data_IF_918845210204
#
_entry.id   IF_918845210204
#
_cell.length_a   1.000
_cell.length_b   1.000
_cell.length_c   1.000
_cell.angle_alpha   90.00
_cell.angle_beta   90.00
_cell.angle_gamma   90.00
#
_symmetry.space_group_name_H-M   'P 1'
#
loop_
_entity.id
_entity.type
_entity.pdbx_description
1 polymer ?
#
# COMPACT_ATOMS: atom_id res chain seq x y z
N UNK A 1 -44.21 20.13 -26.86
CA UNK A 1 -44.54 18.72 -26.53
C UNK A 1 -43.21 17.98 -25.41
N UNK A 2 -42.79 18.49 -24.52
CA UNK A 2 -43.57 18.57 -23.31
C UNK A 2 -44.05 16.65 -22.68
N UNK A 3 -42.90 16.41 -22.20
CA UNK A 3 -43.80 15.32 -20.43
C UNK A 3 -43.59 13.54 -21.16
N UNK A 4 -43.10 12.70 -20.85
CA UNK A 4 -42.68 12.54 -19.50
C UNK A 4 -41.72 11.79 -18.79
N UNK A 5 -40.46 11.64 -18.16
CA UNK A 5 -39.80 11.19 -17.41
C UNK A 5 -39.01 11.98 -16.09
N UNK A 6 -40.49 12.49 -15.49
CA UNK A 6 -40.00 13.04 -14.45
C UNK A 6 -40.79 11.68 -12.71
N UNK A 7 -40.02 11.71 -11.65
CA UNK A 7 -39.93 10.46 -10.78
C UNK A 7 -39.12 9.68 -10.81
N UNK A 8 -37.96 9.52 -10.01
CA UNK A 8 -37.57 9.49 -8.95
C UNK A 8 -36.32 9.56 -8.77
N UNK A 9 -35.10 10.19 -8.09
CA UNK A 9 -34.58 9.64 -7.25
C UNK A 9 -34.09 11.18 -6.28
N UNK A 10 -34.78 12.28 -5.54
CA UNK A 10 -34.82 12.97 -4.72
C UNK A 10 -35.03 12.04 -3.60
N UNK A 11 -34.01 11.84 -3.00
CA UNK A 11 -34.39 11.46 -1.23
C UNK A 11 -33.00 11.44 -0.79
N UNK A 12 -32.20 12.34 -0.15
CA UNK A 12 -31.66 11.94 1.23
C UNK A 12 -30.33 10.86 1.45
N UNK A 13 -29.45 10.73 0.51
CA UNK A 13 -28.49 9.87 0.58
C UNK A 13 -27.50 10.09 2.13
N UNK A 14 -27.90 9.22 3.26
CA UNK A 14 -27.63 9.27 4.57
C UNK A 14 -25.87 9.65 4.10
N UNK A 15 -25.74 10.87 4.39
CA UNK A 15 -23.85 11.08 4.39
C UNK A 15 -23.20 10.77 6.31
N UNK A 16 -23.63 10.19 7.33
CA UNK A 16 -23.41 10.59 8.83
C UNK A 16 -23.16 8.20 8.69
N UNK A 17 -22.14 8.50 9.94
CA UNK A 17 -21.97 6.96 10.20
C UNK A 17 -23.46 6.36 11.07
N UNK A 18 -23.12 5.02 11.30
CA UNK A 18 -24.48 4.59 12.28
C UNK A 18 -23.76 5.04 13.90
N UNK A 19 -22.83 5.12 13.95
CA UNK A 19 -22.04 5.39 15.15
C UNK A 19 -22.38 6.95 15.67
N UNK A 20 -22.05 7.49 14.76
CA UNK A 20 -22.16 9.39 14.80
C UNK A 20 -23.49 9.78 14.87
N UNK A 21 -24.38 8.80 14.33
CA UNK A 21 -25.53 9.20 14.32
C UNK A 21 -26.09 8.79 16.13
N UNK A 22 -25.95 7.65 16.74
CA UNK A 22 -26.01 7.46 18.10
C UNK A 22 -25.66 8.43 18.89
N UNK A 23 -24.34 8.65 18.66
CA UNK A 23 -23.72 9.94 19.36
C UNK A 23 -24.67 11.48 19.08
N UNK A 24 -24.83 11.44 18.29
CA UNK A 24 -25.40 12.67 17.57
C UNK A 24 -26.94 12.59 18.07
N UNK A 25 -27.58 12.06 17.73
CA UNK A 25 -29.00 11.72 18.79
C UNK A 25 -28.79 11.56 20.06
N UNK A 26 -27.82 11.05 20.80
CA UNK A 26 -27.60 10.92 22.41
C UNK A 26 -27.39 12.33 23.00
N UNK A 27 -26.18 12.98 21.97
CA UNK A 27 -26.08 14.37 22.60
C UNK A 27 -26.73 15.41 22.67
N UNK A 28 -27.75 15.18 21.12
CA UNK A 28 -28.78 16.35 20.81
C UNK A 28 -29.67 16.20 21.77
N UNK A 29 -30.19 15.25 22.64
CA UNK A 29 -31.02 14.78 22.91
C UNK A 29 -31.26 15.21 24.53
N UNK A 30 -29.30 15.02 25.28
CA UNK A 30 -29.36 15.32 26.47
C UNK A 30 -29.61 16.99 26.26
N UNK A 31 -28.78 17.56 25.23
CA UNK A 31 -29.12 19.07 24.87
C UNK A 31 -30.63 19.92 25.16
N UNK A 32 -31.13 18.99 24.67
CA UNK A 32 -33.09 19.25 24.76
C UNK A 32 -33.07 18.91 26.26
N UNK A 33 -33.13 18.04 26.73
CA UNK A 33 -33.34 17.55 28.01
C UNK A 33 -33.29 19.10 28.81
N UNK A 34 -31.70 19.36 29.18
CA UNK A 34 -30.62 20.61 29.78
C UNK A 34 -31.48 21.91 29.50
N UNK A 35 -32.48 22.07 28.02
CA UNK A 35 -32.90 23.14 27.85
C UNK A 35 -34.26 23.24 28.28
N UNK A 36 -35.08 22.31 28.86
CA UNK A 36 -35.97 22.44 29.39
C UNK A 36 -36.08 23.48 31.06
N UNK A 37 -35.03 22.63 31.48
CA UNK A 37 -35.12 23.17 32.59
C UNK A 37 -34.31 24.73 32.65
N UNK A 38 -33.52 25.26 31.46
CA UNK A 38 -33.69 26.65 31.13
C UNK A 38 -33.88 27.58 30.87
N UNK A 39 -33.63 28.70 31.04
CA UNK A 39 -34.63 30.14 30.75
C UNK A 39 -33.60 30.99 29.73
N UNK A 40 -34.55 32.10 28.96
CA UNK A 40 -33.59 33.02 28.32
C UNK A 40 -32.46 32.56 27.12
N UNK A 41 -31.69 33.45 26.63
CA UNK A 41 -30.58 32.92 25.22
C UNK A 41 -30.01 31.53 25.38
N UNK A 42 -29.54 31.35 26.76
CA UNK A 42 -29.01 29.70 26.75
C UNK A 42 -29.95 28.70 26.53
N UNK A 43 -31.34 28.68 26.56
CA UNK A 43 -32.04 27.69 25.89
C UNK A 43 -32.60 28.05 24.47
N UNK A 44 -32.64 28.84 23.81
CA UNK A 44 -32.70 29.13 22.65
C UNK A 44 -31.36 28.44 21.90
N UNK A 45 -30.40 28.31 22.08
CA UNK A 45 -29.07 28.07 21.87
C UNK A 45 -28.77 26.77 21.83
N UNK A 46 -29.60 26.20 23.25
CA UNK A 46 -29.20 25.14 23.48
C UNK A 46 -30.88 24.26 22.59
N UNK A 47 -31.41 24.93 22.19
CA UNK A 47 -33.01 24.51 21.35
C UNK A 47 -32.48 24.30 20.06
N UNK A 48 -31.54 25.22 19.96
CA UNK A 48 -31.05 25.34 17.98
C UNK A 48 -30.01 24.52 17.92
N UNK A 49 -28.81 24.05 18.68
CA UNK A 49 -28.12 23.01 18.52
C UNK A 49 -28.54 21.79 18.83
N UNK A 50 -29.21 21.36 20.06
CA UNK A 50 -29.57 20.32 20.18
C UNK A 50 -30.47 19.71 18.86
N UNK A 51 -31.55 20.20 18.60
CA UNK A 51 -32.36 20.29 17.38
C UNK A 51 -31.65 19.50 15.79
N UNK A 52 -30.60 20.47 15.72
CA UNK A 52 -29.84 20.16 14.82
C UNK A 52 -29.13 18.60 14.86
N UNK A 53 -28.42 18.51 15.94
CA UNK A 53 -27.72 17.16 16.40
C UNK A 53 -28.81 16.16 16.38
N UNK A 54 -30.29 16.26 16.83
CA UNK A 54 -30.60 14.78 16.55
C UNK A 54 -31.60 15.19 15.68
N UNK A 55 -31.78 15.98 14.28
CA UNK A 55 -32.14 15.93 13.08
C UNK A 55 -30.60 15.01 12.39
N UNK A 56 -29.53 15.59 12.77
CA UNK A 56 -27.92 14.59 12.01
C UNK A 56 -28.28 13.06 12.37
N UNK A 57 -28.27 13.24 13.54
CA UNK A 57 -28.73 11.56 14.22
C UNK A 57 -29.81 11.49 13.86
N UNK A 58 -31.09 11.52 13.37
CA UNK A 58 -32.24 10.92 12.85
C UNK A 58 -32.07 10.60 11.44
N UNK A 59 -31.57 11.59 10.45
CA UNK A 59 -31.76 11.35 8.83
C UNK A 59 -30.63 11.53 8.39
N UNK A 60 -29.47 11.22 9.28
CA UNK A 60 -28.09 10.57 9.22
C UNK A 60 -27.62 11.99 8.17
N UNK A 61 -27.88 13.13 7.87
CA UNK A 61 -27.70 13.80 6.80
C UNK A 61 -27.32 15.01 7.34
N UNK A 62 -26.17 15.56 7.08
CA UNK A 62 -25.54 16.96 7.77
C UNK A 62 -24.62 18.04 6.39
N UNK A 63 -25.53 19.14 6.44
CA UNK A 63 -25.02 19.82 5.28
C UNK A 63 -24.27 20.67 5.29
N UNK A 64 -23.50 20.67 6.74
CA UNK A 64 -21.74 20.99 6.46
C UNK A 64 -20.99 20.20 6.26
N UNK A 65 -21.06 19.03 6.18
CA UNK A 65 -20.19 17.40 5.57
C UNK A 65 -20.51 17.66 3.93
N UNK A 66 -21.46 18.23 3.56
CA UNK A 66 -22.39 18.17 1.65
C UNK A 66 -21.40 19.39 1.39
N UNK A 67 -21.50 21.04 2.36
CA UNK A 67 -20.57 21.41 1.88
C UNK A 67 -19.03 21.86 1.67
N UNK A 68 -18.27 20.46 2.56
CA UNK A 68 -17.31 20.84 2.43
C UNK A 68 -16.73 18.96 1.49
N UNK A 69 -17.90 18.35 1.09
CA UNK A 69 -17.85 16.92 0.14
C UNK A 69 -17.53 15.70 0.94
N UNK A 70 -17.57 15.89 2.42
CA UNK A 70 -16.95 15.40 3.22
C UNK A 70 -18.36 14.02 3.40
N UNK A 71 -17.75 12.68 3.05
CA UNK A 71 -18.90 11.56 3.59
C UNK A 71 -18.93 10.46 4.29
N UNK A 72 -19.17 10.47 5.27
CA UNK A 72 -19.01 9.16 6.20
C UNK A 72 -20.06 7.98 6.50
N UNK A 73 -20.85 8.25 5.73
CA UNK A 73 -22.16 7.17 5.39
C UNK A 73 -21.92 5.82 5.06
N UNK A 74 -20.51 5.75 4.19
CA UNK A 74 -20.42 4.61 4.00
C UNK A 74 -19.12 3.69 5.07
N UNK A 75 -20.11 3.58 5.86
CA UNK A 75 -19.71 2.50 7.39
C UNK A 75 -18.83 1.58 6.49
N UNK A 76 -17.54 2.20 7.48
CA UNK A 76 -16.42 1.32 7.44
C UNK A 76 -16.66 -0.45 7.95
N UNK A 77 -16.78 -1.07 7.18
CA UNK A 77 -17.05 -2.44 7.19
C UNK A 77 -16.17 -2.79 8.45
N UNK A 78 -15.92 -3.76 9.37
CA UNK A 78 -15.18 -4.50 10.36
C UNK A 78 -13.59 -5.02 8.95
N UNK A 79 -13.97 -5.29 7.86
CA UNK A 79 -13.28 -5.62 6.65
C UNK A 79 -12.56 -4.12 6.15
N UNK A 80 -13.00 -2.92 6.20
CA UNK A 80 -12.39 -1.76 5.76
C UNK A 80 -11.81 -1.25 6.89
N UNK A 81 -11.57 -1.38 7.85
CA UNK A 81 -10.76 -1.17 9.17
C UNK A 81 -9.64 -2.17 9.19
N UNK A 82 -9.89 -2.84 7.97
CA UNK A 82 -8.25 -3.92 7.86
C UNK A 82 -7.75 -3.48 6.60
N UNK A 83 -8.25 -2.73 5.53
CA UNK A 83 -7.65 -2.10 4.77
C UNK A 83 -7.05 -0.93 4.85
N UNK A 84 -6.80 -0.60 5.84
CA UNK A 84 -5.64 0.76 6.28
C UNK A 84 -4.43 0.24 5.94
N UNK A 85 -4.24 -0.56 4.74
CA UNK A 85 -2.67 -1.11 4.91
C UNK A 85 -2.13 -0.87 3.41
N UNK A 86 -0.67 -1.01 3.36
CA UNK A 86 -0.13 -0.78 1.91
C UNK A 86 -0.42 -2.39 1.10
N UNK A 87 -1.15 -2.78 0.63
CA UNK A 87 -1.43 -3.82 -0.22
C UNK A 87 -0.46 -3.85 -1.43
N UNK A 88 0.16 -4.63 -2.12
CA UNK A 88 0.91 -4.61 -3.18
C UNK A 88 1.11 -5.83 -3.92
N UNK A 89 0.18 -6.57 -4.78
CA UNK A 89 0.69 -7.72 -5.82
C UNK A 89 0.83 -7.59 -6.80
N UNK A 90 2.27 -7.43 -7.01
CA UNK A 90 2.55 -7.61 -8.61
C UNK A 90 3.66 -8.77 -9.75
N UNK A 91 3.23 -9.02 -10.57
CA UNK A 91 3.65 -10.22 -11.30
C UNK A 91 4.34 -9.23 -12.75
N UNK A 92 5.65 -10.18 -12.78
CA UNK A 92 6.10 -9.86 -14.16
C UNK A 92 7.56 -11.00 -14.38
N UNK A 93 7.56 -11.17 -15.56
CA UNK A 93 8.37 -12.04 -16.14
C UNK A 93 9.93 -11.22 -15.97
N UNK A 94 11.02 -11.51 -15.36
CA UNK A 94 11.99 -11.81 -15.26
C UNK A 94 12.90 -12.67 -16.41
N UNK A 95 13.96 -12.47 -17.16
CA UNK A 95 14.85 -13.42 -18.26
C UNK A 95 16.08 -13.60 -17.18
N UNK A 96 15.89 -14.77 -16.16
CA UNK A 96 16.94 -15.01 -15.31
C UNK A 96 16.95 -16.43 -14.89
N UNK A 97 17.44 -17.43 -14.98
CA UNK A 97 17.42 -18.48 -13.78
C UNK A 97 17.02 -18.31 -12.85
N UNK A 98 15.99 -18.82 -12.23
CA UNK A 98 15.31 -19.11 -11.24
C UNK A 98 16.09 -19.18 -9.92
N UNK A 99 17.29 -19.38 -9.72
CA UNK A 99 18.16 -19.64 -8.60
C UNK A 99 18.77 -18.70 -8.63
N UNK A 100 19.37 -17.70 -9.41
CA UNK A 100 19.53 -16.04 -9.30
C UNK A 100 18.69 -15.69 -8.53
N UNK A 101 17.39 -15.23 -9.17
CA UNK A 101 16.51 -14.47 -8.53
C UNK A 101 16.28 -15.22 -6.76
N UNK A 102 16.48 -16.38 -6.60
CA UNK A 102 15.67 -16.83 -5.07
C UNK A 102 16.69 -16.50 -4.44
N UNK A 103 18.04 -16.65 -4.74
CA UNK A 103 19.54 -16.46 -3.92
C UNK A 103 19.65 -14.80 -3.55
N UNK A 104 19.15 -14.35 -4.59
CA UNK A 104 19.68 -12.81 -4.71
C UNK A 104 18.63 -12.48 -3.37
N UNK A 105 17.04 -12.80 -3.67
CA UNK A 105 15.53 -12.85 -2.82
C UNK A 105 16.29 -13.04 -1.16
N UNK A 106 16.42 -14.52 -1.31
CA UNK A 106 17.04 -15.17 0.16
C UNK A 106 18.03 -14.34 1.16
N UNK A 107 18.86 -13.38 -0.29
CA UNK A 107 19.77 -12.30 1.03
C UNK A 107 18.69 -10.99 1.09
N UNK A 108 17.71 -11.07 1.62
CA UNK A 108 17.42 -10.02 2.02
C UNK A 108 17.82 -8.36 2.39
N UNK A 109 19.17 -8.55 2.89
CA UNK A 109 20.11 -7.38 2.84
C UNK A 109 20.36 -6.93 1.62
N UNK A 110 19.64 -7.60 0.17
CA UNK A 110 19.69 -7.09 -1.18
C UNK A 110 18.66 -5.93 -1.24
N UNK A 111 17.29 -5.87 -0.52
CA UNK A 111 16.30 -5.19 -0.40
C UNK A 111 16.52 -3.79 -0.93
N UNK A 112 17.15 -3.12 0.22
CA UNK A 112 17.41 -1.35 -0.05
C UNK A 112 17.99 -1.58 -1.36
N UNK A 113 18.80 -1.68 -2.28
CA UNK A 113 19.78 -1.65 -3.45
C UNK A 113 18.20 -1.31 -4.56
N UNK A 114 16.91 -2.01 -4.53
CA UNK A 114 15.61 -1.16 -5.63
C UNK A 114 14.80 -1.21 -4.66
N UNK A 115 14.26 -1.28 -3.33
CA UNK A 115 13.51 -0.37 -2.33
C UNK A 115 13.77 0.79 -1.95
N UNK A 116 13.80 2.01 -2.79
CA UNK A 116 14.10 3.08 -1.58
C UNK A 116 13.39 3.40 -0.61
N UNK A 117 12.49 3.29 -0.28
CA UNK A 117 11.63 3.36 0.99
C UNK A 117 12.61 2.64 1.94
N UNK A 118 13.26 1.83 1.86
CA UNK A 118 14.45 0.93 2.47
C UNK A 118 16.03 1.44 2.65
N UNK A 119 16.42 1.95 4.02
CA UNK A 119 17.58 2.05 4.41
C UNK A 119 18.63 0.85 4.40
N UNK A 120 18.15 0.11 5.30
CA UNK A 120 19.04 -0.87 5.41
C UNK A 120 17.69 -2.30 5.93
N UNK A 121 18.35 -3.21 5.45
CA UNK A 121 18.37 -4.79 5.85
C UNK A 121 19.02 -5.97 6.44
N UNK A 122 19.39 -5.52 7.89
CA UNK A 122 20.42 -6.58 8.24
C UNK A 122 20.15 -7.66 8.72
N UNK A 123 20.97 -8.75 8.25
CA UNK A 123 20.62 -10.16 8.40
C UNK A 123 20.72 -10.32 10.17
N UNK A 124 20.30 -10.99 11.07
CA UNK A 124 20.40 -10.89 12.33
C UNK A 124 20.76 -12.63 12.70
N UNK A 125 20.39 -13.71 11.97
CA UNK A 125 20.55 -14.55 11.78
C UNK A 125 20.13 -15.44 10.50
N UNK A 126 19.51 -16.55 10.31
CA UNK A 126 19.58 -16.99 9.21
C UNK A 126 17.92 -16.94 8.46
N UNK A 127 17.48 -16.62 9.90
CA UNK A 127 15.76 -16.45 9.70
C UNK A 127 15.49 -15.21 9.60
N UNK A 128 16.10 -14.48 10.91
CA UNK A 128 15.73 -13.06 11.61
C UNK A 128 16.49 -12.05 10.81
N UNK A 129 16.03 -11.10 10.45
CA UNK A 129 16.34 -9.51 9.78
C UNK A 129 15.52 -8.33 10.71
N UNK A 130 16.46 -7.29 10.96
CA UNK A 130 16.44 -5.95 11.50
C UNK A 130 16.19 -5.15 9.87
N UNK A 131 15.22 -4.69 9.78
CA UNK A 131 14.57 -3.35 8.77
C UNK A 131 14.88 -2.28 9.33
N UNK A 132 15.15 -1.44 8.64
CA UNK A 132 15.39 0.31 8.74
C UNK A 132 14.69 0.94 7.76
N UNK A 133 13.41 1.87 7.66
CA UNK A 133 13.11 2.57 6.69
C UNK A 133 12.68 4.15 7.27
N UNK A 134 12.83 5.14 5.93
CA UNK A 134 12.75 6.61 5.99
C UNK A 134 11.70 6.76 6.99
N UNK A 135 11.48 7.26 7.95
CA UNK A 135 9.79 7.71 8.12
C UNK A 135 10.57 9.68 9.13
N UNK A 136 10.24 10.23 7.89
CA UNK A 136 10.56 11.71 7.75
C UNK A 136 9.66 12.71 9.03
N UNK A 137 8.40 11.76 9.68
CA UNK A 137 7.54 12.76 10.10
C UNK A 137 7.95 11.88 11.89
N UNK A 138 8.94 10.85 12.32
CA UNK A 138 9.10 10.36 13.36
C UNK A 138 10.34 10.86 14.08
N UNK A 139 10.24 10.94 15.14
CA UNK A 139 11.60 11.25 15.90
C UNK A 139 12.61 10.67 15.54
N UNK A 140 13.85 11.07 14.99
CA UNK A 140 14.95 10.92 14.56
C UNK A 140 14.53 10.17 12.98
N UNK A 141 13.81 10.28 12.20
CA UNK A 141 13.79 10.12 10.64
C UNK A 141 13.80 8.59 10.58
N UNK A 142 13.81 7.87 11.27
CA UNK A 142 13.55 6.47 10.73
C UNK A 142 12.55 5.52 11.59
N UNK A 143 12.58 4.53 11.30
CA UNK A 143 11.70 3.48 12.15
C UNK A 143 12.28 1.65 11.67
N UNK A 144 12.30 1.15 12.77
CA UNK A 144 13.18 -0.05 12.69
C UNK A 144 12.23 -1.41 13.21
N UNK A 145 12.11 -2.43 12.36
CA UNK A 145 11.43 -3.73 12.94
C UNK A 145 12.33 -5.05 12.90
N UNK A 146 12.19 -5.83 13.58
CA UNK A 146 12.56 -7.23 12.87
C UNK A 146 11.57 -8.12 12.32
N UNK A 147 12.07 -8.87 11.68
CA UNK A 147 11.12 -9.92 11.34
C UNK A 147 11.52 -10.86 11.11
N UNK A 148 11.09 -12.06 10.44
CA UNK A 148 11.17 -13.96 10.07
C UNK A 148 10.74 -13.72 8.94
N UNK A 149 11.76 -15.37 8.38
CA UNK A 149 11.13 -15.96 7.52
C UNK A 149 10.46 -17.09 7.81
N UNK A 150 9.07 -16.94 7.41
CA UNK A 150 8.08 -18.09 8.03
C UNK A 150 8.54 -19.02 6.45
N UNK A 151 8.22 -19.01 5.29
CA UNK A 151 8.25 -19.96 4.33
C UNK A 151 9.87 -19.67 3.44
N UNK A 152 10.52 -20.74 3.58
CA UNK A 152 12.20 -21.12 2.56
C UNK A 152 11.87 -22.42 1.57
N UNK A 153 11.17 -22.49 0.70
CA UNK A 153 11.71 -23.04 -0.70
C UNK A 153 11.97 -22.71 -1.64
N UNK A 154 12.69 -23.44 -1.51
CA UNK A 154 13.87 -23.25 -2.94
C UNK A 154 13.62 -23.59 -4.24
N UNK A 155 13.98 -21.84 -4.67
CA UNK A 155 13.55 -21.64 -6.15
C UNK A 155 12.22 -21.55 -6.58
N UNK A 156 10.98 -21.75 -5.55
CA UNK A 156 9.84 -21.75 -5.56
C UNK A 156 9.17 -20.38 -4.77
N UNK A 157 9.56 -20.82 -3.30
CA UNK A 157 8.71 -19.43 -2.29
C UNK A 157 9.65 -18.98 -1.35
N UNK A 158 9.52 -17.84 -0.83
CA UNK A 158 10.25 -16.81 0.02
C UNK A 158 9.09 -16.18 0.97
N UNK A 159 8.76 -16.45 2.13
CA UNK A 159 7.93 -15.25 2.78
C UNK A 159 8.61 -14.68 4.31
N UNK A 160 8.14 -13.89 4.30
CA UNK A 160 8.55 -12.79 5.73
C UNK A 160 7.66 -12.31 6.27
N UNK A 161 7.76 -12.04 7.83
CA UNK A 161 6.64 -11.15 8.48
C UNK A 161 7.30 -11.04 9.51
N UNK A 162 6.97 -9.66 10.22
CA UNK A 162 7.11 -8.83 11.40
C UNK A 162 6.81 -10.54 12.58
N UNK A 163 8.01 -9.49 13.16
CA UNK A 163 7.66 -10.35 14.76
C UNK A 163 6.55 -9.81 15.94
N UNK A 164 5.79 -10.61 16.44
CA UNK A 164 4.60 -9.78 17.16
C UNK A 164 5.00 -8.33 17.89
N UNK A 165 6.41 -8.33 18.46
CA UNK A 165 6.61 -7.56 19.16
C UNK A 165 7.00 -6.03 18.52
N UNK A 166 7.06 -6.36 17.11
CA UNK A 166 7.52 -4.82 16.47
C UNK A 166 6.30 -4.35 16.34
N UNK A 167 6.80 -2.69 16.09
CA UNK A 167 6.23 -1.72 15.72
C UNK A 167 5.45 -1.37 14.33
N UNK A 168 5.73 -2.29 13.73
CA UNK A 168 5.38 -2.43 12.14
C UNK A 168 4.72 -3.91 11.97
N UNK A 169 3.45 -3.91 11.74
CA UNK A 169 3.00 -5.40 11.17
C UNK A 169 3.53 -5.17 9.31
N UNK A 170 4.45 -6.08 8.75
CA UNK A 170 4.93 -6.12 7.51
C UNK A 170 5.12 -7.96 7.21
N UNK A 171 4.18 -7.31 6.22
CA UNK A 171 4.44 -9.17 5.97
C UNK A 171 4.82 -8.91 4.27
N UNK A 172 5.41 -10.17 3.57
CA UNK A 172 5.86 -9.91 2.21
C UNK A 172 6.13 -11.80 1.43
N UNK A 173 5.84 -11.82 0.65
CA UNK A 173 6.05 -12.93 -0.12
C UNK A 173 6.73 -12.66 -1.79
N UNK A 174 7.64 -13.50 -2.21
CA UNK A 174 7.95 -13.95 -3.74
C UNK A 174 7.90 -15.29 -3.92
N UNK A 175 7.24 -15.31 -4.53
CA UNK A 175 6.56 -16.87 -5.69
C UNK A 175 7.30 -16.67 -6.83
N UNK A 176 8.09 -17.77 -7.13
CA UNK A 176 8.71 -18.04 -8.77
C UNK A 176 8.62 -19.24 -9.53
N UNK A 177 8.02 -18.80 -10.73
CA UNK A 177 7.07 -19.71 -11.75
C UNK A 177 7.86 -19.82 -13.08
N UNK A 178 7.95 -20.89 -13.60
CA UNK A 178 8.82 -21.12 -15.05
C UNK A 178 7.82 -20.25 -16.11
N UNK A 179 8.32 -19.19 -16.68
CA UNK A 179 7.70 -18.82 -17.76
C UNK A 179 7.46 -19.37 -19.04
N UNK A 180 6.40 -19.87 -19.76
CA UNK A 180 6.27 -20.72 -21.09
C UNK A 180 7.44 -20.70 -22.09
N UNK A 181 8.03 -21.58 -22.70
CA UNK A 181 9.20 -20.86 -24.11
C UNK A 181 9.84 -20.52 -23.23
N UNK A 182 10.74 -21.19 -21.99
CA UNK A 182 12.13 -20.38 -22.24
C UNK A 182 12.03 -18.93 -21.76
N UNK A 183 11.42 -18.32 -21.94
CA UNK A 183 11.21 -16.72 -21.50
C UNK A 183 11.23 -16.25 -20.32
N UNK A 184 12.27 -16.91 -19.22
CA UNK A 184 12.73 -16.76 -18.17
C UNK A 184 11.56 -17.18 -16.49
N UNK A 185 11.46 -16.40 -15.80
CA UNK A 185 10.64 -16.68 -14.44
C UNK A 185 9.69 -15.42 -14.32
N UNK A 186 8.28 -16.25 -14.03
CA UNK A 186 7.37 -15.13 -13.62
C UNK A 186 7.59 -14.81 -12.22
N UNK A 187 7.82 -13.46 -11.55
CA UNK A 187 8.20 -13.46 -10.02
C UNK A 187 7.17 -12.71 -9.65
N UNK A 188 6.47 -13.13 -8.66
CA UNK A 188 5.29 -12.53 -8.08
C UNK A 188 5.32 -12.36 -6.86
N UNK A 189 5.46 -10.95 -6.60
CA UNK A 189 5.83 -10.03 -5.08
C UNK A 189 4.33 -9.89 -4.61
N UNK A 190 4.32 -9.95 -3.46
CA UNK A 190 3.14 -9.76 -2.57
C UNK A 190 3.84 -8.84 -1.19
N UNK A 191 3.75 -8.06 -1.16
CA UNK A 191 3.62 -6.76 0.26
C UNK A 191 2.53 -6.13 0.86
N UNK A 192 2.39 -6.67 2.40
CA UNK A 192 1.18 -6.08 3.55
C UNK A 192 2.34 -5.26 4.24
N UNK A 193 1.66 -3.37 4.16
CA UNK A 193 2.21 -3.13 5.62
C UNK A 193 1.37 -2.42 6.16
N UNK A 194 1.16 -2.71 7.66
CA UNK A 194 0.10 -2.63 8.66
C UNK A 194 0.26 -1.53 9.30
N UNK A 195 -0.37 -0.13 9.81
CA UNK A 195 0.12 1.15 10.64
C UNK A 195 0.08 0.16 12.02
N UNK A 196 0.68 0.56 12.79
CA UNK A 196 0.81 0.84 14.24
C UNK A 196 -0.32 0.74 14.91
N UNK A 197 -0.71 0.22 15.83
CA UNK A 197 -1.92 0.30 16.80
C UNK A 197 -3.57 0.48 15.89
N UNK A 198 -4.18 0.32 14.78
CA UNK A 198 -4.95 0.93 13.87
C UNK A 198 -5.37 2.12 13.74
N UNK A 199 -4.08 2.81 13.94
CA UNK A 199 -4.35 4.43 13.30
C UNK A 199 -3.75 4.29 11.63
N UNK A 200 -5.05 5.15 11.18
CA UNK A 200 -5.00 5.10 9.38
C UNK A 200 -4.13 5.88 8.94
N UNK A 201 -3.75 5.61 8.14
CA UNK A 201 -3.25 6.86 7.05
C UNK A 201 -2.17 7.66 7.34
N UNK A 202 -2.04 7.89 8.08
CA UNK A 202 -0.78 8.90 8.42
C UNK A 202 0.16 8.48 8.44
N UNK A 203 0.66 7.14 8.89
CA UNK A 203 1.58 6.40 8.64
C UNK A 203 2.10 6.01 7.66
N UNK A 204 1.39 5.22 6.50
CA UNK A 204 1.41 4.61 4.93
C UNK A 204 1.90 6.12 4.47
N UNK A 205 1.72 7.26 4.54
CA UNK A 205 1.94 8.44 3.96
C UNK A 205 2.95 8.99 4.16
N UNK A 206 3.05 9.16 5.04
CA UNK A 206 4.89 9.15 5.74
C UNK A 206 5.93 8.21 5.60
N UNK A 207 5.95 6.79 5.21
CA UNK A 207 6.73 6.16 4.62
C UNK A 207 6.76 5.92 2.82
N UNK A 208 5.62 6.28 2.29
CA UNK A 208 5.40 5.80 1.04
C UNK A 208 5.00 7.44 -0.06
N UNK A 209 4.84 8.50 0.82
CA UNK A 209 4.27 9.36 0.09
C UNK A 209 2.75 9.33 -0.23
N UNK A 210 2.31 9.90 -1.18
CA UNK A 210 0.77 9.97 -1.52
C UNK A 210 0.20 9.00 -2.70
N UNK A 211 1.37 7.88 -3.11
CA UNK A 211 1.26 7.00 -3.40
C UNK A 211 1.69 5.92 -3.48
N UNK A 212 1.45 4.93 -2.08
CA UNK A 212 2.17 3.70 -1.71
C UNK A 212 2.80 2.87 -2.44
N UNK A 213 1.96 2.38 -3.43
CA UNK A 213 1.31 0.88 -4.30
C UNK A 213 2.21 1.58 -5.68
N UNK A 214 2.42 2.74 -6.06
CA UNK A 214 2.77 2.92 -7.28
C UNK A 214 4.36 2.83 -6.86
N UNK A 215 5.15 3.26 -5.50
CA UNK A 215 6.45 3.52 -5.39
C UNK A 215 7.01 2.17 -4.90
N UNK A 216 6.05 0.87 -4.42
CA UNK A 216 6.62 -0.16 -4.64
C UNK A 216 6.30 -0.93 -5.89
N UNK A 217 5.46 -0.49 -6.87
CA UNK A 217 5.65 -1.09 -8.27
C UNK A 217 6.85 -0.66 -8.92
N UNK A 218 7.30 0.59 -8.88
CA UNK A 218 8.33 1.31 -8.93
C UNK A 218 9.89 1.10 -8.87
N UNK A 219 10.01 0.96 -7.18
CA UNK A 219 10.94 -0.38 -7.08
C UNK A 219 10.81 -1.77 -7.55
N UNK A 220 9.80 -2.22 -7.72
CA UNK A 220 9.63 -3.54 -8.32
C UNK A 220 10.36 -3.66 -10.23
N UNK A 221 9.94 -2.70 -10.92
CA UNK A 221 10.56 -2.34 -11.52
C UNK A 221 12.13 -1.83 -12.11
N UNK A 222 12.73 -1.44 -10.92
CA UNK A 222 14.38 -1.53 -10.57
C UNK A 222 14.60 -2.48 -10.21
N UNK A 223 14.16 -3.45 -9.68
CA UNK A 223 14.26 -4.89 -9.26
C UNK A 223 14.76 -5.38 -11.09
N UNK A 224 13.84 -5.75 -11.23
CA UNK A 224 13.50 -6.17 -13.14
C UNK A 224 15.09 -5.41 -13.79
N UNK A 225 15.38 -4.56 -13.97
CA UNK A 225 16.54 -3.85 -14.32
C UNK A 225 17.67 -4.11 -13.75
N UNK A 226 17.93 -4.58 -12.52
CA UNK A 226 18.88 -4.94 -12.41
C UNK A 226 19.33 -6.20 -12.04
N UNK A 227 18.21 -6.54 -12.35
CA UNK A 227 19.01 -8.26 -12.30
C UNK A 227 18.73 -8.87 -13.68
N UNK A 228 18.55 -8.14 -14.67
CA UNK A 228 18.26 -7.86 -16.24
C UNK A 228 19.89 -7.31 -16.91
N UNK A 229 19.93 -6.45 -16.23
CA UNK A 229 21.26 -5.47 -16.70
C UNK A 229 22.79 -6.40 -16.34
N UNK A 230 22.76 -7.30 -15.77
CA UNK A 230 23.99 -8.51 -15.49
C UNK A 230 24.45 -8.94 -16.69
N UNK A 231 23.18 -9.41 -17.56
CA UNK A 231 24.04 -10.00 -18.67
C UNK A 231 25.00 -9.52 -19.79
N UNK A 232 26.02 -9.67 -19.19
CA UNK A 232 26.91 -8.93 -20.83
C UNK A 232 26.38 -9.81 -21.80
N UNK A 233 26.01 -9.53 -22.93
CA UNK A 233 25.86 -10.55 -24.39
C UNK A 233 26.56 -11.64 -24.20
N UNK A 234 26.28 -12.88 -24.22
CA UNK A 234 27.87 -13.63 -24.63
C UNK A 234 27.57 -13.74 -25.61
N UNK A 235 28.13 -13.09 -26.56
CA UNK A 235 28.48 -13.36 -28.16
C UNK A 235 29.03 -14.77 -28.01
N UNK A 236 28.77 -15.89 -28.67
CA UNK A 236 28.99 -16.79 -28.63
C UNK A 236 28.30 -17.07 -29.89
N UNK A 237 28.79 -16.88 -31.36
CA UNK A 237 27.97 -17.32 -31.88
C UNK A 237 28.18 -16.13 -33.53
N UNK A 238 28.90 -14.97 -33.15
CA UNK A 238 29.27 -14.23 -34.57
C UNK A 238 30.67 -14.91 -35.19
N UNK A 239 30.40 -15.85 -35.83
CA UNK A 239 31.49 -16.41 -37.02
C UNK A 239 31.95 -14.99 -37.29
N UNK A 240 32.78 -14.56 -36.90
CA UNK A 240 33.90 -13.52 -37.88
C UNK A 240 34.45 -14.13 -39.06
N UNK A 241 33.83 -14.18 -40.23
CA UNK A 241 34.41 -14.28 -41.43
C UNK A 241 35.80 -13.36 -41.23
N UNK A 242 37.41 -13.96 -41.19
CA UNK A 242 38.49 -13.28 -41.71
C UNK A 242 38.59 -13.46 -43.05
N UNK A 243 38.25 -12.22 -43.35
CA UNK A 243 38.53 -11.79 -44.62
C UNK A 243 39.87 -11.78 -45.29
N UNK A 244 40.83 -12.79 -45.05
CA UNK A 244 42.38 -12.72 -45.48
C UNK A 244 42.48 -12.69 -47.22
N UNK A 245 41.75 -11.70 -47.71
CA UNK A 245 42.17 -11.41 -49.38
C UNK A 245 43.33 -11.12 -49.90
N UNK A 246 44.68 -11.92 -50.04
CA UNK A 246 45.08 -11.76 -50.58
C UNK A 246 45.76 -11.11 -51.41
N UNK A 247 46.28 -10.14 -51.55
CA UNK A 247 46.18 -8.85 -52.66
C UNK A 247 47.92 -8.46 -52.70
N UNK A 248 48.52 -9.06 -53.09
CA UNK A 248 50.10 -8.67 -53.70
C UNK A 248 50.73 -9.84 -54.26
N UNK A 249 50.94 -9.48 -55.84
CA UNK A 249 52.05 -10.13 -56.97
C UNK A 249 52.10 -9.32 -58.20
N UNK A 250 51.94 -8.08 -58.84
CA UNK A 250 53.60 -8.00 -59.50
C UNK A 250 53.04 -8.52 -61.12
N UNK A 251 53.29 -6.87 -61.63
CA UNK A 251 54.03 -6.88 -62.59
C UNK A 251 53.58 -7.73 -64.07
N UNK A 252 53.57 -6.81 -65.20
CA UNK A 252 54.02 -6.61 -66.31
C UNK A 252 53.45 -5.37 -67.10
#
# INVERSE_FOLDING_TARGET
MSTVVSKLSDKGSINVARTERLISGALGSALLLTALSGRGAKRLTALGVGSALVYRGFTGHCHAYEALGIDTACGATASDLDRVGVEVSECFLVAKPVEDLYRFWRHLGNLPRFMSHLKEVEALDERRSRWTAAAPLVAGGLIQWDAEIVEDIENQRLAWRTLPESSVDHRGSVEFSPAPGERGVYVRVELTYAPPGGQAGRWIAKLFGEAPEQQVRSDLRKFKRLMEAREIPTIEGQSHASCYGLGQLLHS
#
